data_IF_884872434154
#
_entry.id   IF_884872434154
#
_cell.length_a   1.000
_cell.length_b   1.000
_cell.length_c   1.000
_cell.angle_alpha   90.00
_cell.angle_beta   90.00
_cell.angle_gamma   90.00
#
_symmetry.space_group_name_H-M   'P 1'
#
loop_
_entity.id
_entity.type
_entity.pdbx_description
1 polymer ?
#
# COMPACT_ATOMS: atom_id res chain seq x y z
N UNK A 1 -7.31 -18.46 21.84
CA UNK A 1 -6.59 -17.10 20.65
C UNK A 1 -6.35 -17.78 19.38
N UNK A 2 -6.83 -17.81 18.68
CA UNK A 2 -6.53 -18.41 16.58
C UNK A 2 -5.13 -17.67 16.36
N UNK A 3 -4.07 -18.97 16.78
CA UNK A 3 -3.14 -18.64 16.33
C UNK A 3 -2.56 -19.00 15.08
N UNK A 4 -3.12 -17.96 13.93
CA UNK A 4 -3.36 -18.18 12.33
C UNK A 4 -2.33 -17.33 12.44
N UNK A 5 -0.79 -17.12 12.27
CA UNK A 5 0.55 -16.11 11.80
C UNK A 5 0.13 -15.67 10.99
N UNK A 6 -0.63 -17.32 9.71
CA UNK A 6 -0.76 -16.94 8.25
C UNK A 6 -1.82 -16.41 8.21
N UNK A 7 -2.37 -15.58 7.23
CA UNK A 7 -3.60 -15.34 6.99
C UNK A 7 -4.81 -16.28 6.90
N UNK A 8 -5.60 -15.91 7.52
CA UNK A 8 -6.99 -16.98 7.31
C UNK A 8 -8.05 -16.22 7.32
N UNK A 9 -9.27 -16.54 5.84
CA UNK A 9 -10.43 -15.52 6.15
C UNK A 9 -11.11 -15.65 7.00
N UNK A 10 -11.90 -14.80 7.73
CA UNK A 10 -12.93 -15.25 8.48
C UNK A 10 -14.55 -16.25 7.59
N UNK A 11 -15.10 -17.15 8.11
CA UNK A 11 -16.19 -17.84 7.69
C UNK A 11 -17.29 -17.12 8.02
N UNK A 12 -17.98 -16.56 7.59
CA UNK A 12 -19.47 -15.64 7.68
C UNK A 12 -21.03 -16.66 7.70
N UNK A 13 -20.91 -17.26 9.01
CA UNK A 13 -22.18 -18.54 9.03
C UNK A 13 -23.64 -17.60 8.45
N UNK A 14 -24.01 -16.62 8.77
CA UNK A 14 -24.83 -15.54 7.80
C UNK A 14 -24.54 -15.64 6.24
N UNK A 15 -23.73 -15.02 5.53
CA UNK A 15 -23.53 -15.01 4.01
C UNK A 15 -23.36 -16.29 3.39
N UNK A 16 -22.61 -17.30 4.37
CA UNK A 16 -22.46 -18.65 3.88
C UNK A 16 -20.70 -18.38 3.00
N UNK A 17 -19.86 -17.92 3.20
CA UNK A 17 -18.59 -17.56 1.99
C UNK A 17 -18.09 -17.13 3.42
N UNK A 18 -16.68 -17.07 2.73
CA UNK A 18 -15.31 -16.62 3.95
C UNK A 18 -15.02 -14.63 2.98
N UNK A 19 -14.83 -14.79 4.19
CA UNK A 19 -14.28 -12.35 4.20
C UNK A 19 -13.23 -12.18 4.57
N UNK A 20 -12.89 -12.18 3.34
CA UNK A 20 -11.30 -11.67 3.26
C UNK A 20 -11.08 -9.61 3.55
N UNK A 21 -10.14 -9.61 4.42
CA UNK A 21 -10.35 -8.24 4.78
C UNK A 21 -8.77 -8.21 4.84
N UNK A 22 -8.10 -7.18 4.49
CA UNK A 22 -6.92 -6.79 4.98
C UNK A 22 -6.31 -4.87 5.18
N UNK A 23 -5.22 -4.70 5.63
CA UNK A 23 -5.22 -3.30 5.38
C UNK A 23 -4.96 -2.60 4.37
N UNK A 24 -5.30 -1.47 3.88
CA UNK A 24 -5.30 -0.92 2.70
C UNK A 24 -3.80 -0.65 2.22
N UNK A 25 -3.88 -1.15 0.66
CA UNK A 25 -2.21 -0.63 0.32
C UNK A 25 -1.64 0.65 0.29
N UNK A 26 -2.35 1.36 0.15
CA UNK A 26 -1.85 2.59 0.34
C UNK A 26 -0.65 2.93 1.11
N UNK A 27 -1.68 2.82 2.44
CA UNK A 27 -1.17 2.92 4.18
C UNK A 27 -0.12 1.82 4.43
N UNK A 28 0.11 0.46 3.93
CA UNK A 28 1.14 -0.06 4.00
C UNK A 28 2.54 0.21 3.13
N UNK A 29 2.42 0.91 1.81
CA UNK A 29 3.37 1.40 1.03
C UNK A 29 3.57 3.00 1.82
N UNK A 30 2.68 3.65 2.02
CA UNK A 30 3.50 4.92 2.82
C UNK A 30 4.31 4.65 4.03
N UNK A 31 4.24 3.46 4.85
CA UNK A 31 4.87 2.79 6.27
C UNK A 31 5.80 2.25 5.83
N UNK A 32 5.61 1.70 5.27
CA UNK A 32 7.19 1.08 4.29
C UNK A 32 8.29 1.86 3.71
N UNK A 33 7.76 3.30 2.99
CA UNK A 33 8.43 4.49 3.07
C UNK A 33 9.32 4.66 4.19
N UNK A 34 8.46 5.11 4.94
CA UNK A 34 8.54 5.85 6.19
C UNK A 34 10.05 4.73 6.99
N UNK A 35 9.40 3.47 7.03
CA UNK A 35 10.47 2.87 7.67
C UNK A 35 11.54 2.59 6.82
N UNK A 36 11.71 2.49 5.84
CA UNK A 36 12.72 2.58 4.65
C UNK A 36 14.06 3.68 5.36
N UNK A 37 13.58 4.98 5.23
CA UNK A 37 13.99 6.24 5.60
C UNK A 37 14.18 6.45 6.88
N UNK A 38 13.38 5.55 7.65
CA UNK A 38 14.45 5.46 9.20
C UNK A 38 15.32 4.45 9.39
N UNK A 39 15.45 3.83 8.42
CA UNK A 39 16.34 2.83 8.16
C UNK A 39 16.18 1.67 9.76
N UNK A 40 17.53 0.78 9.74
CA UNK A 40 17.64 -0.09 10.59
C UNK A 40 16.34 -1.58 10.14
N UNK A 41 16.31 -1.74 8.93
CA UNK A 41 15.82 -2.81 7.97
C UNK A 41 17.31 -4.14 7.75
N UNK A 42 16.86 -4.82 8.11
CA UNK A 42 18.44 -6.16 8.69
C UNK A 42 19.03 -6.02 7.38
N UNK A 43 20.14 -6.07 7.04
CA UNK A 43 21.08 -6.50 5.75
C UNK A 43 20.58 -5.08 4.31
N UNK A 44 19.87 -4.05 4.99
CA UNK A 44 19.74 -3.04 4.41
C UNK A 44 20.66 -1.68 4.62
N UNK A 45 21.73 -0.97 3.60
CA UNK A 45 22.03 0.40 4.11
C UNK A 45 20.99 1.61 4.45
N UNK A 46 20.76 2.45 4.99
CA UNK A 46 19.88 3.27 4.39
C UNK A 46 20.81 4.46 3.65
N UNK A 47 21.85 4.88 3.42
CA UNK A 47 22.14 5.64 2.97
C UNK A 47 21.98 5.53 1.11
N UNK A 48 21.77 4.52 1.13
CA UNK A 48 21.12 3.97 -0.56
C UNK A 48 20.38 5.31 -1.19
N UNK A 49 19.25 5.14 -0.68
CA UNK A 49 18.51 6.99 -1.15
C UNK A 49 19.01 7.95 -0.96
N UNK A 50 19.50 8.20 -0.18
CA UNK A 50 20.50 9.50 0.10
C UNK A 50 21.41 9.53 -1.05
N UNK A 51 22.21 9.33 -0.97
CA UNK A 51 23.07 9.12 -1.48
C UNK A 51 22.79 9.59 -3.39
N UNK A 52 21.32 8.70 -3.74
CA UNK A 52 20.35 8.81 -5.06
C UNK A 52 19.71 10.16 -4.76
N UNK A 53 19.64 10.55 -4.22
CA UNK A 53 18.77 11.76 -3.95
C UNK A 53 19.80 12.84 -3.84
N UNK A 54 21.30 12.67 -3.59
CA UNK A 54 21.76 13.93 -3.22
C UNK A 54 22.82 14.17 -4.75
N UNK A 55 22.39 13.21 -6.10
CA UNK A 55 23.18 12.80 -7.22
C UNK A 55 21.97 14.00 -7.91
N UNK A 56 20.55 13.88 -7.57
CA UNK A 56 19.82 14.71 -8.31
C UNK A 56 19.49 14.45 -9.71
N UNK A 57 19.35 13.07 -10.04
CA UNK A 57 19.22 12.35 -11.65
C UNK A 57 18.07 11.74 -11.67
N UNK A 58 16.93 11.90 -10.41
CA UNK A 58 16.45 11.26 -10.24
C UNK A 58 15.03 12.10 -9.58
N UNK A 59 13.73 11.81 -9.67
CA UNK A 59 12.81 12.52 -8.86
C UNK A 59 12.44 12.59 -7.78
N UNK A 60 13.62 11.49 -6.87
CA UNK A 60 13.65 11.28 -5.52
C UNK A 60 14.50 12.89 -5.16
N UNK A 61 14.08 13.65 -3.85
CA UNK A 61 14.66 14.52 -3.13
C UNK A 61 15.03 14.19 -1.80
N UNK A 62 15.94 15.00 -1.20
CA UNK A 62 16.74 14.39 -0.03
C UNK A 62 15.51 14.81 1.11
N UNK A 63 14.61 15.71 0.79
CA UNK A 63 13.46 15.99 1.46
C UNK A 63 12.43 15.17 1.71
N UNK A 64 12.40 13.95 0.93
CA UNK A 64 11.44 13.09 0.44
C UNK A 64 12.05 11.65 1.38
N UNK A 65 13.42 11.52 1.41
CA UNK A 65 14.33 10.46 1.93
C UNK A 65 14.50 10.60 3.43
N UNK A 66 14.24 11.88 4.18
CA UNK A 66 14.68 12.60 5.42
C UNK A 66 13.04 12.57 6.18
N UNK A 67 12.20 12.17 5.08
CA UNK A 67 10.51 12.40 5.56
C UNK A 67 10.48 13.80 6.22
N UNK A 68 10.60 14.65 5.98
CA UNK A 68 10.59 15.86 6.71
C UNK A 68 9.29 16.52 5.40
N UNK A 69 9.05 15.97 4.28
CA UNK A 69 7.53 16.23 3.57
C UNK A 69 6.95 15.24 4.05
N UNK A 70 5.56 15.38 3.56
CA UNK A 70 4.15 14.86 3.98
C UNK A 70 4.43 13.49 3.82
N UNK A 71 4.86 12.53 5.37
CA UNK A 71 4.78 11.10 5.48
C UNK A 71 4.35 10.31 5.17
N UNK A 72 2.68 10.79 4.90
CA UNK A 72 1.78 10.01 4.34
C UNK A 72 1.95 9.63 2.92
N UNK A 73 2.46 10.61 2.07
CA UNK A 73 1.82 10.61 0.73
C UNK A 73 2.22 9.45 -0.49
N UNK A 74 1.40 9.38 -0.54
CA UNK A 74 1.63 7.78 -1.63
C UNK A 74 2.63 8.84 -2.68
N UNK A 75 2.09 9.47 -3.50
CA UNK A 75 3.10 9.82 -4.62
C UNK A 75 4.50 10.09 -4.32
N UNK A 76 5.15 10.84 -3.24
CA UNK A 76 6.22 10.74 -2.56
C UNK A 76 6.66 8.82 -2.41
N UNK A 77 5.93 7.97 -2.31
CA UNK A 77 6.46 6.82 -1.94
C UNK A 77 6.75 5.91 -3.02
N UNK A 78 5.77 5.98 -4.36
CA UNK A 78 5.55 6.26 -5.76
C UNK A 78 7.11 6.26 -6.20
N UNK A 79 7.29 8.01 -6.04
CA UNK A 79 8.59 8.36 -6.45
C UNK A 79 10.01 7.16 -5.42
N UNK A 80 9.90 7.71 -4.67
CA UNK A 80 10.76 6.64 -3.89
C UNK A 80 11.22 4.75 -3.82
N UNK A 81 10.09 4.69 -4.68
CA UNK A 81 10.33 2.86 -4.84
C UNK A 81 9.95 2.97 -6.47
N UNK A 82 10.37 4.14 -7.52
CA UNK A 82 10.47 4.13 -8.82
C UNK A 82 11.29 3.01 -9.60
N UNK A 83 11.23 3.27 -10.63
CA UNK A 83 12.26 2.10 -11.43
C UNK A 83 14.16 3.20 -11.64
N UNK A 84 13.26 4.39 -11.44
CA UNK A 84 14.83 4.93 -11.83
C UNK A 84 15.75 5.50 -11.07
N UNK A 85 15.05 5.50 -9.43
CA UNK A 85 15.30 5.33 -8.15
C UNK A 85 16.26 3.68 -8.09
N UNK A 86 15.73 2.77 -8.66
CA UNK A 86 16.04 1.53 -8.27
C UNK A 86 17.42 1.60 -9.04
N UNK A 87 17.08 1.77 -10.52
CA UNK A 87 18.28 2.06 -11.35
C UNK A 87 19.50 2.58 -10.86
N UNK A 88 19.06 3.82 -10.51
CA UNK A 88 20.56 4.45 -9.68
C UNK A 88 21.24 4.28 -7.98
N UNK A 89 20.15 3.69 -7.88
CA UNK A 89 20.52 2.43 -6.40
C UNK A 89 21.62 1.43 -7.22
N UNK A 90 21.52 1.01 -8.23
CA UNK A 90 22.52 -0.55 -8.77
C UNK A 90 23.57 0.71 -9.38
N UNK A 91 23.35 1.57 -9.50
CA UNK A 91 25.00 2.23 -10.12
C UNK A 91 25.81 2.90 -8.81
N UNK A 92 25.06 3.01 -7.98
CA UNK A 92 25.51 3.05 -6.11
C UNK A 92 26.67 2.02 -5.83
N UNK A 93 25.93 0.36 -6.12
CA UNK A 93 26.28 -0.59 -5.85
C UNK A 93 25.71 -1.56 -4.75
N UNK A 94 24.81 -0.64 -4.55
CA UNK A 94 23.74 -1.28 -3.03
C UNK A 94 22.71 -2.02 -3.94
N UNK A 95 23.14 -3.67 -4.31
CA UNK A 95 22.06 -4.35 -4.72
C UNK A 95 20.99 -4.64 -4.01
N UNK A 96 21.03 -5.33 -2.87
CA UNK A 96 20.09 -5.38 -1.92
C UNK A 96 19.08 -4.21 -1.66
N UNK A 97 18.97 -2.90 -1.72
CA UNK A 97 18.19 -1.88 -1.35
C UNK A 97 17.25 -2.25 -2.76
N UNK A 98 18.66 -2.28 -4.17
CA UNK A 98 17.64 -1.58 -5.71
C UNK A 98 16.67 -3.05 -5.58
N UNK A 99 16.99 -4.31 -4.92
CA UNK A 99 15.98 -4.96 -4.71
C UNK A 99 14.57 -5.19 -3.88
N UNK A 100 14.99 -4.25 -3.01
CA UNK A 100 13.93 -4.00 -2.64
C UNK A 100 12.82 -3.01 -2.56
N UNK A 101 13.31 -1.90 -3.46
CA UNK A 101 12.56 -1.03 -4.27
C UNK A 101 12.07 -1.69 -5.23
N UNK A 102 12.50 -2.31 -6.22
CA UNK A 102 11.80 -3.30 -7.12
C UNK A 102 10.85 -4.06 -6.45
N UNK A 103 11.05 -5.05 -5.18
CA UNK A 103 10.02 -5.71 -4.94
C UNK A 103 8.38 -4.87 -4.19
N UNK A 104 8.82 -3.87 -3.18
CA UNK A 104 7.78 -2.88 -3.03
C UNK A 104 7.34 -2.19 -4.57
N UNK A 105 7.89 -1.98 -5.65
CA UNK A 105 7.59 -1.50 -6.81
C UNK A 105 6.24 -2.45 -7.42
N UNK A 106 6.93 -3.53 -7.52
CA UNK A 106 6.01 -4.76 -7.90
C UNK A 106 5.04 -5.46 -7.13
N UNK A 107 5.09 -5.05 -5.94
CA UNK A 107 4.03 -5.43 -5.18
C UNK A 107 2.99 -4.19 -5.52
N UNK A 108 3.29 -3.25 -5.17
CA UNK A 108 2.57 -1.59 -5.56
C UNK A 108 1.80 -1.90 -7.37
N UNK A 109 2.82 -1.72 -8.28
CA UNK A 109 1.77 -2.26 -8.95
C UNK A 109 0.99 -3.21 -9.54
N UNK A 110 1.20 -4.48 -8.61
CA UNK A 110 -0.04 -5.58 -8.73
C UNK A 110 -0.86 -5.03 -7.77
N UNK A 111 -1.26 -4.11 -7.33
CA UNK A 111 -2.40 -3.77 -6.46
C UNK A 111 -3.13 -2.42 -7.21
N UNK A 112 -1.86 -1.43 -7.87
CA UNK A 112 -2.93 0.00 -8.25
C UNK A 112 -2.94 -0.08 -10.19
N UNK A 113 -2.19 -1.08 -10.81
CA UNK A 113 -2.33 -1.10 -12.52
C UNK A 113 -3.42 -1.83 -13.02
N UNK A 114 -3.87 -1.47 -14.01
CA UNK A 114 -4.62 -2.04 -14.69
C UNK A 114 -4.25 -2.71 -15.24
N UNK A 115 -4.88 -4.09 -16.19
CA UNK A 115 -4.55 -4.47 -17.46
C UNK A 115 -3.60 -6.03 -16.60
N UNK A 116 -3.06 -6.25 -15.65
CA UNK A 116 -2.05 -6.97 -15.30
C UNK A 116 -3.14 -8.70 -15.13
N UNK A 117 -2.65 -9.50 -15.67
CA UNK A 117 -2.96 -10.58 -15.23
C UNK A 117 -3.42 -11.32 -13.65
N UNK A 118 -3.67 -12.29 -13.37
CA UNK A 118 -3.90 -12.81 -12.45
C UNK A 118 -2.81 -13.48 -11.40
N UNK A 119 -1.81 -14.53 -12.75
CA UNK A 119 -0.98 -15.01 -12.17
C UNK A 119 0.05 -13.88 -12.29
N UNK A 120 0.27 -13.25 -13.08
CA UNK A 120 1.55 -11.97 -12.79
C UNK A 120 1.21 -11.24 -11.68
N UNK A 121 -0.19 -10.78 -11.09
CA UNK A 121 0.29 -9.84 -10.22
C UNK A 121 0.26 -10.94 -8.83
N UNK A 122 -0.35 -12.14 -9.15
CA UNK A 122 0.54 -12.93 -7.74
C UNK A 122 1.87 -13.09 -7.51
N UNK A 123 2.45 -13.28 -8.56
CA UNK A 123 4.34 -13.48 -8.98
C UNK A 123 4.89 -11.99 -8.64
N UNK A 124 4.04 -10.67 -8.84
CA UNK A 124 4.19 -9.77 -8.61
C UNK A 124 4.76 -9.26 -7.00
N UNK A 125 3.54 -9.95 -6.06
CA UNK A 125 3.37 -9.75 -5.11
C UNK A 125 4.22 -10.71 -4.21
N UNK A 126 4.27 -11.74 -4.38
CA UNK A 126 5.33 -13.25 -4.01
C UNK A 126 7.06 -12.63 -3.78
N UNK A 127 7.25 -11.54 -4.80
CA UNK A 127 8.57 -11.46 -4.50
C UNK A 127 8.65 -10.55 -3.25
N UNK A 128 8.16 -9.65 -2.88
CA UNK A 128 7.68 -9.12 -1.49
C UNK A 128 7.77 -9.99 -0.42
N UNK A 129 6.79 -10.80 -0.46
CA UNK A 129 6.24 -11.74 0.81
C UNK A 129 7.92 -12.83 0.71
N UNK A 130 8.31 -13.35 -0.23
CA UNK A 130 9.77 -14.00 0.08
C UNK A 130 10.35 -13.17 0.69
N UNK A 131 10.67 -11.97 0.51
CA UNK A 131 11.70 -11.31 1.07
C UNK A 131 11.67 -10.87 2.49
N UNK A 132 10.28 -11.04 2.91
CA UNK A 132 9.58 -10.81 4.59
C UNK A 132 10.17 -11.89 5.30
N UNK A 133 9.51 -13.10 4.49
CA UNK A 133 9.82 -14.55 5.13
C UNK A 133 11.19 -14.95 5.38
N UNK A 134 12.39 -13.77 4.77
CA UNK A 134 13.95 -14.82 4.67
C UNK A 134 14.49 -14.62 6.28
N UNK A 135 13.89 -13.39 7.07
CA UNK A 135 14.04 -12.66 8.25
C UNK A 135 13.20 -13.88 9.73
N UNK A 136 11.87 -14.93 8.90
CA UNK A 136 11.10 -15.76 10.05
C UNK A 136 12.10 -16.50 10.04
N UNK A 137 12.11 -17.19 11.24
CA UNK A 137 13.02 -18.56 11.45
C UNK A 137 11.66 -19.20 12.67
N UNK A 138 10.73 -20.17 12.02
CA UNK A 138 9.53 -20.58 12.05
C UNK A 138 10.13 -21.29 13.09
N UNK A 139 10.96 -22.18 13.63
CA UNK A 139 11.03 -22.46 14.82
C UNK A 139 10.65 -21.85 16.53
N UNK A 140 11.00 -20.61 15.93
CA UNK A 140 10.49 -19.58 17.03
C UNK A 140 9.75 -18.82 16.68
N UNK A 141 8.71 -19.05 15.92
CA UNK A 141 7.73 -17.81 15.46
C UNK A 141 6.59 -17.71 16.71
N UNK A 142 6.17 -16.41 17.22
CA UNK A 142 6.31 -15.19 17.18
C UNK A 142 7.97 -15.22 17.52
N UNK A 143 8.74 -14.09 16.96
CA UNK A 143 10.00 -14.02 17.89
C UNK A 143 9.62 -13.13 18.90
N UNK A 144 10.11 -13.12 19.79
CA UNK A 144 10.01 -11.73 20.94
C UNK A 144 10.52 -10.94 20.38
N UNK A 145 9.33 -9.83 20.88
CA UNK A 145 10.16 -8.45 20.72
C UNK A 145 8.89 -7.93 19.65
N UNK A 146 9.04 -6.82 19.00
CA UNK A 146 8.11 -5.88 18.41
C UNK A 146 8.53 -5.66 16.72
N UNK A 147 10.38 -6.18 16.21
CA UNK A 147 10.62 -6.40 15.17
C UNK A 147 10.43 -7.27 14.61
N UNK A 148 10.80 -7.48 13.17
CA UNK A 148 11.07 -8.73 12.33
C UNK A 148 12.10 -8.43 11.53
N UNK A 149 13.34 -9.06 11.43
CA UNK A 149 14.14 -8.44 10.20
C UNK A 149 14.24 -6.83 10.13
N UNK A 150 14.13 -6.27 11.29
CA UNK A 150 14.17 -5.13 11.38
C UNK A 150 12.73 -4.18 11.51
N UNK A 151 12.00 -5.14 10.86
CA UNK A 151 10.47 -4.31 10.40
C UNK A 151 9.77 -4.45 11.58
N UNK A 152 9.10 -3.52 12.17
CA UNK A 152 7.79 -3.07 13.14
C UNK A 152 7.03 -4.47 12.76
N UNK A 153 6.40 -5.37 13.74
CA UNK A 153 5.71 -6.48 13.93
C UNK A 153 3.99 -6.38 12.88
N UNK A 154 3.68 -5.09 13.26
CA UNK A 154 2.26 -4.59 12.60
C UNK A 154 2.45 -4.46 11.30
N UNK A 155 3.56 -4.16 10.54
CA UNK A 155 4.20 -3.68 9.35
C UNK A 155 4.29 -5.04 8.50
N UNK A 156 5.11 -5.59 8.83
CA UNK A 156 5.44 -7.22 8.88
C UNK A 156 3.87 -7.55 8.33
N UNK A 157 3.23 -8.23 9.47
CA UNK A 157 2.11 -8.86 9.43
C UNK A 157 1.27 -7.96 7.95
N UNK A 158 0.92 -6.82 8.16
CA UNK A 158 0.04 -5.97 7.62
C UNK A 158 0.02 -6.18 6.22
N UNK A 159 1.80 -6.43 5.79
CA UNK A 159 2.06 -6.73 4.13
C UNK A 159 2.01 -8.17 3.90
N UNK A 160 1.93 -9.02 4.66
CA UNK A 160 1.84 -10.49 4.65
C UNK A 160 0.90 -10.95 4.55
N UNK A 161 -0.08 -10.30 5.57
CA UNK A 161 -1.75 -10.60 5.19
C UNK A 161 -2.08 -10.13 3.95
N UNK A 162 -2.17 -9.33 3.55
CA UNK A 162 -2.19 -7.91 2.67
C UNK A 162 -1.84 -9.17 1.18
N UNK A 163 -0.82 -9.44 1.24
CA UNK A 163 -0.59 -10.19 -0.23
C UNK A 163 -1.36 -11.41 0.35
N UNK A 164 -1.42 -12.30 0.81
CA UNK A 164 -1.74 -13.70 0.94
C UNK A 164 -3.16 -13.78 1.26
N UNK A 165 -4.22 -12.63 1.13
CA UNK A 165 -5.31 -12.22 1.39
C UNK A 165 -6.09 -11.71 -0.08
N UNK A 166 -5.10 -10.82 -0.54
CA UNK A 166 -5.55 -11.00 -2.01
C UNK A 166 -4.91 -12.47 -3.30
N UNK A 167 -4.58 -12.63 -2.64
CA UNK A 167 -3.66 -13.62 -3.40
C UNK A 167 -5.33 -15.12 -3.84
N UNK A 168 -4.92 -15.26 -2.00
CA UNK A 168 -6.59 -15.37 -2.21
C UNK A 168 -8.36 -15.76 -2.26
N UNK A 169 -8.09 -13.86 -2.54
CA UNK A 169 -9.55 -14.19 -2.69
C UNK A 169 -9.70 -14.32 -4.57
N UNK A 170 -8.71 -14.07 -5.53
CA UNK A 170 -9.07 -14.98 -6.73
C UNK A 170 -9.11 -16.47 -6.62
N UNK A 171 -9.03 -17.07 -5.50
CA UNK A 171 -9.69 -18.52 -5.52
C UNK A 171 -11.02 -18.53 -5.00
N UNK A 172 -11.49 -17.22 -4.61
CA UNK A 172 -12.76 -17.60 -3.47
C UNK A 172 -13.67 -16.32 -4.48
N UNK A 173 -13.19 -15.72 -5.55
CA UNK A 173 -14.14 -15.30 -6.65
C UNK A 173 -14.56 -15.75 -7.43
N UNK A 174 -15.55 -15.92 -8.29
CA UNK A 174 -16.36 -15.92 -9.22
C UNK A 174 -15.65 -15.72 -10.55
N UNK A 175 -15.25 -17.03 -11.19
CA UNK A 175 -14.26 -16.50 -12.36
C UNK A 175 -12.97 -16.12 -12.30
N UNK A 176 -12.26 -16.45 -11.07
CA UNK A 176 -10.89 -16.64 -10.74
C UNK A 176 -10.18 -14.86 -10.99
N UNK A 177 -10.99 -14.37 -10.38
CA UNK A 177 -10.65 -12.64 -10.76
C UNK A 177 -11.46 -11.56 -10.36
N UNK A 178 -10.77 -10.54 -9.78
CA UNK A 178 -11.67 -9.72 -9.69
C UNK A 178 -10.97 -7.83 -9.45
N UNK A 179 -11.88 -6.79 -9.34
CA UNK A 179 -11.05 -5.49 -9.61
C UNK A 179 -10.17 -5.99 -8.00
N UNK A 180 -8.89 -5.78 -8.35
CA UNK A 180 -8.14 -4.95 -7.10
C UNK A 180 -8.42 -3.89 -6.70
N UNK A 181 -8.56 -2.79 -7.26
CA UNK A 181 -9.24 -1.53 -6.65
C UNK A 181 -10.10 -1.70 -5.97
N UNK A 182 -10.91 -2.34 -6.41
CA UNK A 182 -11.88 -2.27 -5.29
C UNK A 182 -11.87 -3.09 -4.05
N UNK A 183 -10.29 -3.32 -3.80
CA UNK A 183 -10.30 -4.23 -2.60
C UNK A 183 -9.13 -3.05 -1.70
N UNK A 184 -9.39 -1.83 -1.98
CA UNK A 184 -9.07 -0.39 -1.12
C UNK A 184 -9.96 0.47 -0.55
N UNK A 185 -9.44 1.40 0.34
CA UNK A 185 -10.36 2.59 1.14
C UNK A 185 -10.57 3.95 0.35
N UNK A 186 -9.59 3.77 -0.71
CA UNK A 186 -9.36 4.92 -1.68
C UNK A 186 -10.77 5.91 -2.04
N UNK A 187 -11.84 4.78 -1.79
CA UNK A 187 -12.96 5.96 -2.45
C UNK A 187 -13.70 5.93 -1.18
N UNK A 188 -13.47 5.53 -0.08
CA UNK A 188 -14.09 5.84 0.87
C UNK A 188 -13.28 7.38 1.56
N UNK A 189 -12.08 6.95 1.29
CA UNK A 189 -11.12 8.63 1.10
C UNK A 189 -11.73 9.62 0.17
N UNK A 190 -11.62 9.41 -0.80
CA UNK A 190 -12.36 10.29 -1.84
C UNK A 190 -13.75 10.88 -1.29
N UNK A 191 -14.56 10.03 -0.81
CA UNK A 191 -15.22 10.59 -0.45
C UNK A 191 -15.34 11.47 0.96
N UNK A 192 -14.34 11.31 2.24
CA UNK A 192 -14.18 12.29 2.82
C UNK A 192 -13.61 13.62 2.36
N UNK A 193 -12.79 13.52 1.61
CA UNK A 193 -12.00 14.72 0.88
C UNK A 193 -13.25 15.40 0.19
N UNK A 194 -14.06 14.78 -0.81
CA UNK A 194 -15.27 15.75 -1.14
C UNK A 194 -16.24 16.43 -0.23
N UNK A 195 -16.24 15.55 0.68
CA UNK A 195 -16.94 16.34 2.34
C UNK A 195 -16.57 17.27 2.62
N UNK A 196 -15.06 17.84 2.81
CA UNK A 196 -14.50 18.68 3.15
C UNK A 196 -14.37 19.70 2.46
N UNK A 197 -14.79 19.98 1.47
CA UNK A 197 -14.82 21.02 0.26
C UNK A 197 -15.76 21.91 0.56
N UNK A 198 -16.94 20.92 1.00
CA UNK A 198 -17.98 21.82 1.60
C UNK A 198 -17.91 22.63 3.00
N UNK A 199 -16.83 22.12 3.91
CA UNK A 199 -16.23 23.07 4.64
C UNK A 199 -16.06 24.51 4.15
N UNK A 200 -17.48 25.43 4.73
CA UNK A 200 -17.28 26.86 4.61
C UNK A 200 -16.26 27.83 5.21
N UNK A 201 -15.50 26.94 6.31
CA UNK A 201 -14.78 27.78 7.09
C UNK A 201 -13.60 27.62 6.56
N UNK A 202 -13.25 26.59 6.03
CA UNK A 202 -12.08 26.66 5.52
C UNK A 202 -10.64 25.65 6.41
N UNK A 203 -11.57 24.87 7.34
CA UNK A 203 -10.51 24.49 8.68
C UNK A 203 -10.66 23.10 8.11
N UNK A 204 -10.86 22.35 6.88
CA UNK A 204 -10.40 21.52 6.59
C UNK A 204 -11.08 19.98 6.99
N UNK A 205 -12.22 20.62 8.09
CA UNK A 205 -13.31 19.22 8.94
C UNK A 205 -14.52 20.05 9.09
N UNK A 206 -15.38 19.22 8.79
CA UNK A 206 -16.72 19.10 8.89
C UNK A 206 -17.10 18.46 10.47
N UNK A 207 -18.04 19.10 11.16
CA UNK A 207 -18.61 18.83 12.30
C UNK A 207 -19.82 17.74 12.11
N UNK A 208 -19.98 16.91 13.24
CA UNK A 208 -21.00 15.67 13.09
C UNK A 208 -22.55 16.01 12.72
N UNK A 209 -22.73 17.42 12.97
CA UNK A 209 -23.99 18.38 12.51
C UNK A 209 -24.19 18.36 11.06
N UNK A 210 -22.96 19.25 10.57
CA UNK A 210 -22.57 19.48 9.28
C UNK A 210 -22.82 17.72 8.25
N UNK A 211 -21.78 17.24 8.63
CA UNK A 211 -22.19 16.01 7.95
C UNK A 211 -23.23 15.54 7.76
N UNK A 212 -24.44 15.56 8.82
CA UNK A 212 -25.26 15.49 8.16
C UNK A 212 -26.36 15.71 6.82
N UNK A 213 -26.35 17.38 6.72
CA UNK A 213 -26.22 18.05 5.90
C UNK A 213 -25.72 17.86 4.69
N UNK A 214 -24.74 17.44 4.30
CA UNK A 214 -23.51 17.50 3.17
C UNK A 214 -23.45 16.04 2.56
N UNK A 215 -23.84 14.86 3.61
CA UNK A 215 -23.50 14.05 2.86
C UNK A 215 -24.49 13.33 1.74
N UNK A 216 -25.85 13.57 1.76
CA UNK A 216 -26.67 13.20 0.86
C UNK A 216 -26.05 13.87 -0.97
N UNK A 217 -25.45 15.04 -0.76
CA UNK A 217 -24.96 15.88 -2.00
C UNK A 217 -23.43 15.10 -2.06
N UNK A 218 -22.70 14.65 -1.45
CA UNK A 218 -21.23 14.13 -1.12
C UNK A 218 -21.79 12.91 -1.98
N UNK A 219 -23.31 12.04 -1.14
CA UNK A 219 -23.40 10.49 -2.06
C UNK A 219 -23.58 10.87 -4.06
N UNK A 220 -24.61 11.76 -4.12
CA UNK A 220 -25.06 12.21 -5.77
C UNK A 220 -23.56 12.37 -6.00
N UNK A 221 -22.74 13.55 -5.45
CA UNK A 221 -21.58 13.35 -6.45
C UNK A 221 -20.20 12.21 -6.83
N UNK A 222 -20.53 11.40 -5.68
CA UNK A 222 -19.41 10.03 -5.60
C UNK A 222 -20.00 9.48 -6.98
N UNK A 223 -21.30 9.61 -6.80
CA UNK A 223 -22.03 7.97 -8.08
C UNK A 223 -22.10 8.70 -9.03
N UNK A 224 -21.89 9.62 -9.07
CA UNK A 224 -21.47 10.81 -10.50
C UNK A 224 -20.45 10.45 -11.14
N UNK A 225 -19.76 10.99 -10.25
CA UNK A 225 -18.09 10.22 -10.47
C UNK A 225 -17.60 8.80 -10.91
N UNK A 226 -18.02 8.28 -10.12
CA UNK A 226 -18.52 6.77 -9.92
C UNK A 226 -18.70 6.16 -11.22
N UNK A 227 -19.79 6.52 -12.00
CA UNK A 227 -20.50 6.20 -13.33
C UNK A 227 -19.62 5.74 -14.19
N UNK A 228 -19.62 4.58 -14.89
CA UNK A 228 -18.78 4.32 -15.94
C UNK A 228 -19.20 4.67 -17.38
N UNK A 229 -20.38 4.66 -17.65
CA UNK A 229 -21.17 5.48 -18.88
C UNK A 229 -21.77 7.07 -19.12
N UNK A 230 -20.78 7.48 -17.84
CA UNK A 230 -20.51 9.33 -18.09
C UNK A 230 -19.69 9.64 -19.14
N UNK A 231 -20.57 9.93 -20.27
CA UNK A 231 -20.29 10.95 -21.12
C UNK A 231 -19.52 11.96 -20.49
N UNK A 232 -18.01 12.18 -20.94
CA UNK A 232 -17.44 13.40 -20.52
C UNK A 232 -18.14 14.62 -21.81
N UNK A 233 -18.35 15.55 -21.51
CA UNK A 233 -18.24 16.52 -22.51
C UNK A 233 -17.11 17.04 -21.79
N UNK A 234 -16.33 17.04 -23.24
CA UNK A 234 -14.94 17.44 -23.57
C UNK A 234 -15.44 18.90 -24.03
N UNK A 235 -15.06 19.70 -22.99
CA UNK A 235 -15.10 21.18 -23.54
C UNK A 235 -13.62 21.83 -23.44
#
# INVERSE_FOLDING_TARGET
MDTSFFYVPAFSSKRKQYEVSCIDSSHLLTRTRRKCCKGGLDGLLNDAWNKVAKRGKTNLSIAMTECVIDPMSVPFAVTHFSEDVEKAIIEEGYIDEANLCRDVRQWWKADDDPGITARDRIRMRLGLRRRLLRHVTFGYFPPPGMFIGGWPSQLWEGLISNIDAKTLLYSLANGNTYNTRAFSSLCGETFFSELTLYDRRGQGTVTASEFQSFIGTTVEKMYMKMDPERLYFQN
#
